data_IF_252815185448
#
_entry.id   IF_252815185448
#
_cell.length_a   1.000
_cell.length_b   1.000
_cell.length_c   1.000
_cell.angle_alpha   90.00
_cell.angle_beta   90.00
_cell.angle_gamma   90.00
#
_symmetry.space_group_name_H-M   'P 1'
#
loop_
_entity.id
_entity.type
_entity.pdbx_description
1 polymer ?
#
# COMPACT_ATOMS: atom_id res chain seq x y z
N UNK A 1 -12.95 6.61 17.87
CA UNK A 1 -12.83 8.27 16.91
C UNK A 1 -14.21 8.96 17.22
N UNK A 2 -14.47 10.22 17.60
CA UNK A 2 -15.49 10.79 17.80
C UNK A 2 -16.20 10.96 16.28
N UNK A 3 -17.64 10.69 15.99
CA UNK A 3 -18.09 10.67 14.65
C UNK A 3 -18.45 12.63 14.93
N UNK A 4 -17.69 13.35 14.10
CA UNK A 4 -17.93 14.97 13.82
C UNK A 4 -18.66 14.65 13.24
N UNK A 5 -20.25 15.49 13.52
CA UNK A 5 -21.98 15.32 13.08
C UNK A 5 -21.43 16.11 11.63
N UNK A 6 -21.17 15.61 10.21
CA UNK A 6 -21.30 16.57 8.68
C UNK A 6 -22.61 17.31 9.12
N UNK A 7 -22.22 18.76 9.11
CA UNK A 7 -23.10 19.33 9.27
C UNK A 7 -23.60 19.69 7.77
N UNK A 8 -24.71 20.62 7.40
CA UNK A 8 -25.30 20.91 6.05
C UNK A 8 -24.66 21.72 5.77
N UNK A 9 -24.07 23.02 6.71
CA UNK A 9 -23.02 24.00 6.31
C UNK A 9 -21.78 23.47 5.71
N UNK A 10 -21.22 22.61 6.19
CA UNK A 10 -19.90 21.83 5.66
C UNK A 10 -20.63 21.12 3.93
N UNK A 11 -21.76 20.47 3.99
CA UNK A 11 -21.80 19.96 2.51
C UNK A 11 -22.37 20.86 1.66
N UNK A 12 -22.93 22.00 2.17
CA UNK A 12 -23.31 23.15 1.57
C UNK A 12 -22.19 24.11 0.30
N UNK A 13 -20.79 24.35 1.28
CA UNK A 13 -20.02 24.70 1.03
C UNK A 13 -19.37 23.82 -0.06
N UNK A 14 -19.63 22.59 0.04
CA UNK A 14 -18.94 22.03 -1.85
C UNK A 14 -20.03 21.89 -2.46
N UNK A 15 -20.64 21.80 -2.65
CA UNK A 15 -22.15 21.22 -3.24
C UNK A 15 -22.81 22.46 -3.59
N UNK A 16 -22.69 23.95 -2.92
CA UNK A 16 -23.55 25.14 -3.77
C UNK A 16 -24.79 24.51 -3.91
N UNK A 17 -25.68 23.91 -3.09
CA UNK A 17 -27.20 23.53 -3.14
C UNK A 17 -27.99 24.62 -2.59
N UNK A 18 -28.67 24.59 -3.29
CA UNK A 18 -30.33 25.58 -3.15
C UNK A 18 -31.19 24.37 -2.78
N UNK A 19 -31.63 24.32 -1.37
CA UNK A 19 -32.43 23.31 -0.98
C UNK A 19 -33.97 24.05 -1.30
N UNK A 20 -35.23 22.88 -1.12
CA UNK A 20 -36.25 23.43 -1.28
C UNK A 20 -36.67 24.29 0.26
N UNK A 21 -37.47 25.26 -0.21
CA UNK A 21 -38.43 25.28 0.90
C UNK A 21 -40.14 25.01 0.84
N UNK A 22 -39.69 23.73 2.02
CA UNK A 22 -41.18 23.01 2.07
C UNK A 22 -41.12 21.79 3.51
N UNK A 23 -41.93 21.15 3.57
CA UNK A 23 -42.28 20.36 4.61
C UNK A 23 -41.02 19.44 4.87
N UNK A 24 -40.42 18.63 3.51
CA UNK A 24 -39.64 17.79 3.15
C UNK A 24 -38.08 18.55 2.98
N UNK A 25 -38.38 19.82 3.96
CA UNK A 25 -36.60 20.58 3.50
C UNK A 25 -35.79 19.50 4.44
N UNK A 26 -36.34 19.03 5.61
CA UNK A 26 -35.44 18.45 6.31
C UNK A 26 -34.99 17.02 5.55
N UNK A 27 -35.61 15.88 5.18
CA UNK A 27 -35.34 14.92 3.94
C UNK A 27 -34.74 15.58 3.29
N UNK A 28 -34.97 16.29 2.56
CA UNK A 28 -33.35 16.83 1.14
C UNK A 28 -32.53 17.02 1.81
N UNK A 29 -32.37 17.60 3.10
CA UNK A 29 -30.77 17.85 4.30
C UNK A 29 -30.13 16.83 4.26
N UNK A 30 -30.86 15.66 4.93
CA UNK A 30 -30.41 13.98 5.26
C UNK A 30 -30.21 13.40 4.57
N UNK A 31 -30.85 13.40 3.21
CA UNK A 31 -30.42 12.75 1.73
C UNK A 31 -29.24 12.87 1.14
N UNK A 32 -28.89 14.81 1.40
CA UNK A 32 -27.85 15.09 0.70
C UNK A 32 -26.41 14.93 1.54
N UNK A 33 -26.70 14.91 2.93
CA UNK A 33 -25.51 14.42 3.91
C UNK A 33 -25.14 13.10 3.81
N UNK A 34 -26.46 12.33 3.69
CA UNK A 34 -25.92 10.54 3.61
C UNK A 34 -24.66 10.74 2.47
N UNK A 35 -25.49 10.97 1.27
CA UNK A 35 -25.08 11.06 0.10
C UNK A 35 -23.03 11.63 0.43
N UNK A 36 -22.85 13.00 1.05
CA UNK A 36 -21.79 13.53 0.94
C UNK A 36 -20.85 12.32 2.15
N UNK A 37 -21.82 11.50 3.32
CA UNK A 37 -21.18 11.15 3.61
C UNK A 37 -20.61 9.43 3.42
N UNK A 38 -21.00 9.07 2.17
CA UNK A 38 -20.39 7.84 1.67
C UNK A 38 -19.26 8.11 0.86
N UNK A 39 -19.41 9.70 0.05
CA UNK A 39 -18.14 9.86 -0.52
C UNK A 39 -16.96 10.30 0.63
N UNK A 40 -17.31 10.53 1.62
CA UNK A 40 -16.34 10.99 2.75
C UNK A 40 -15.70 9.49 3.00
N UNK A 41 -16.47 8.29 3.62
CA UNK A 41 -16.49 6.98 3.75
C UNK A 41 -15.51 6.22 2.51
N UNK A 42 -15.85 6.45 1.37
CA UNK A 42 -15.25 5.86 0.17
C UNK A 42 -13.83 6.38 -0.08
N UNK A 43 -13.50 8.08 0.13
CA UNK A 43 -12.12 8.22 0.12
C UNK A 43 -11.50 7.96 1.58
N UNK A 44 -11.80 8.07 2.61
CA UNK A 44 -11.56 7.38 3.82
C UNK A 44 -10.46 5.65 3.82
N UNK A 45 -11.45 4.86 3.04
CA UNK A 45 -11.34 3.58 2.68
C UNK A 45 -10.39 3.23 1.87
N UNK A 46 -10.43 4.60 0.82
CA UNK A 46 -9.52 4.43 -0.38
C UNK A 46 -7.83 4.70 0.14
N UNK A 47 -7.77 5.84 1.12
CA UNK A 47 -6.22 6.37 1.79
C UNK A 47 -6.17 5.32 2.72
N UNK A 48 -6.66 4.42 3.29
CA UNK A 48 -6.59 3.49 4.44
C UNK A 48 -5.82 2.17 3.33
N UNK A 49 -6.20 2.40 1.89
CA UNK A 49 -6.11 0.85 0.87
C UNK A 49 -5.00 1.19 0.42
N UNK A 50 -4.50 2.89 0.49
CA UNK A 50 -3.67 2.88 -0.48
C UNK A 50 -2.61 2.73 -0.05
N UNK A 51 -1.36 2.08 -0.28
CA UNK A 51 0.05 1.17 -0.21
C UNK A 51 1.11 2.01 -1.32
N UNK A 52 2.00 2.50 -0.75
CA UNK A 52 2.98 2.94 -1.94
C UNK A 52 3.95 2.46 -2.15
N UNK A 53 3.90 1.45 -3.86
CA UNK A 53 4.37 0.77 -4.52
C UNK A 53 6.13 1.26 -4.92
N UNK A 54 6.60 2.07 -3.66
CA UNK A 54 7.95 2.79 -3.45
C UNK A 54 9.05 2.28 -2.23
N UNK A 55 9.86 1.38 -2.45
CA UNK A 55 10.38 1.40 -1.24
C UNK A 55 11.98 1.39 -1.24
N UNK A 56 13.00 1.47 -0.31
CA UNK A 56 14.25 1.95 -0.06
C UNK A 56 14.72 0.45 -0.08
N UNK A 57 14.52 -0.69 0.06
CA UNK A 57 14.60 -1.90 0.00
C UNK A 57 13.29 -3.29 0.28
N UNK A 58 13.56 -4.08 0.08
CA UNK A 58 12.49 -5.40 0.31
C UNK A 58 13.40 -6.57 0.71
N UNK A 59 12.94 -7.51 1.67
CA UNK A 59 13.59 -8.82 2.43
C UNK A 59 12.96 -10.08 1.83
N UNK A 60 13.67 -10.53 0.74
CA UNK A 60 13.12 -12.09 0.47
C UNK A 60 13.56 -13.01 1.70
N UNK A 61 12.52 -13.71 1.86
CA UNK A 61 12.86 -14.65 3.54
C UNK A 61 11.57 -16.18 2.84
N UNK A 62 12.38 -17.10 3.59
CA UNK A 62 11.66 -18.30 3.38
C UNK A 62 10.09 -18.01 4.15
N UNK A 63 9.37 -19.15 4.13
CA UNK A 63 7.79 -19.00 5.29
C UNK A 63 8.76 -19.63 6.19
N UNK A 64 9.76 -20.08 7.01
CA UNK A 64 10.21 -20.78 8.21
C UNK A 64 9.53 -19.41 9.42
N UNK A 65 9.25 -19.94 10.47
CA UNK A 65 8.91 -18.48 11.07
C UNK A 65 10.54 -17.78 12.11
N UNK A 66 11.90 -18.83 11.75
CA UNK A 66 12.87 -18.07 12.19
C UNK A 66 13.21 -16.99 10.94
N UNK A 67 13.36 -17.25 9.61
CA UNK A 67 13.64 -16.61 8.69
C UNK A 67 13.19 -15.50 8.64
N UNK A 68 11.62 -15.61 8.81
CA UNK A 68 10.37 -14.38 8.96
C UNK A 68 11.21 -13.61 10.07
N UNK A 69 11.58 -13.86 11.51
CA UNK A 69 11.80 -13.50 12.53
C UNK A 69 12.95 -12.35 12.00
N UNK A 70 13.88 -12.97 11.48
CA UNK A 70 15.22 -12.66 11.53
C UNK A 70 14.86 -11.27 9.98
N UNK A 71 14.05 -11.63 8.98
CA UNK A 71 13.52 -10.10 8.13
C UNK A 71 13.03 -9.38 8.68
N UNK A 72 12.31 -9.89 9.78
CA UNK A 72 11.40 -8.14 10.47
C UNK A 72 12.92 -7.92 11.09
N UNK A 73 13.43 -8.50 12.10
CA UNK A 73 14.55 -7.72 12.94
C UNK A 73 15.38 -6.62 12.13
N UNK A 74 15.95 -7.11 10.47
CA UNK A 74 16.73 -7.09 10.06
C UNK A 74 16.03 -5.90 9.32
N UNK A 75 14.55 -5.49 8.91
CA UNK A 75 14.20 -4.45 8.39
C UNK A 75 13.93 -3.43 9.26
N UNK A 76 13.43 -3.63 11.06
CA UNK A 76 13.53 -2.42 11.89
C UNK A 76 15.18 -2.37 12.02
N UNK A 77 15.78 -2.92 11.99
CA UNK A 77 16.88 -2.61 12.29
C UNK A 77 17.69 -0.93 11.22
N UNK A 78 17.28 -1.67 9.94
CA UNK A 78 17.64 -0.70 8.68
C UNK A 78 16.62 0.62 8.77
N UNK A 79 15.50 0.26 9.09
CA UNK A 79 14.70 1.46 9.64
C UNK A 79 14.78 2.57 10.95
N UNK A 80 15.32 1.57 12.10
CA UNK A 80 15.65 2.44 13.49
C UNK A 80 17.30 3.25 13.18
N UNK A 81 17.87 2.36 12.40
CA UNK A 81 19.61 3.02 12.19
C UNK A 81 19.38 4.06 11.05
N UNK A 82 19.13 3.86 9.99
CA UNK A 82 19.51 4.33 8.70
C UNK A 82 18.24 5.10 8.36
N UNK A 83 16.90 4.62 9.00
CA UNK A 83 16.01 5.89 8.69
C UNK A 83 15.09 5.07 7.17
N UNK A 84 15.14 4.50 6.93
CA UNK A 84 15.00 3.17 5.49
C UNK A 84 13.68 2.86 5.86
N UNK A 85 12.98 2.58 4.27
CA UNK A 85 11.35 1.88 4.40
C UNK A 85 11.57 0.87 3.33
N UNK A 86 11.24 -0.54 3.84
CA UNK A 86 11.49 -1.38 3.31
C UNK A 86 10.25 -2.40 4.13
N UNK A 87 10.23 -3.20 2.79
CA UNK A 87 8.79 -4.31 3.37
C UNK A 87 9.63 -5.77 3.31
N UNK A 88 8.72 -6.73 3.89
CA UNK A 88 9.00 -8.03 3.61
C UNK A 88 8.16 -9.01 3.18
N UNK A 89 8.31 -9.86 2.79
CA UNK A 89 7.20 -10.71 2.13
C UNK A 89 6.30 -11.13 3.33
N UNK A 90 6.54 -10.64 4.92
CA UNK A 90 5.97 -11.04 5.69
C UNK A 90 4.92 -10.12 5.65
N UNK A 91 5.18 -8.91 5.32
CA UNK A 91 4.08 -7.58 5.11
C UNK A 91 2.51 -7.18 4.25
N UNK A 92 2.89 -8.31 3.06
CA UNK A 92 1.80 -9.09 1.98
C UNK A 92 0.91 -9.73 3.01
N UNK A 93 -0.29 -8.89 2.53
CA UNK A 93 -1.54 -9.57 3.05
C UNK A 93 -1.78 -10.94 2.33
N UNK A 94 -2.28 -11.91 3.68
CA UNK A 94 -2.35 -13.17 3.29
C UNK A 94 -3.62 -14.02 2.54
N UNK A 95 -4.16 -12.65 1.35
CA UNK A 95 -5.06 -13.04 0.48
C UNK A 95 -4.18 -12.53 -1.50
N UNK A 96 -3.05 -12.11 -1.18
CA UNK A 96 -2.18 -11.53 -2.00
C UNK A 96 -1.16 -12.48 -2.30
N UNK A 97 -1.24 -13.71 -1.75
CA UNK A 97 0.11 -14.58 -1.98
C UNK A 97 0.23 -14.95 -3.60
N UNK A 98 0.45 -14.20 -4.08
CA UNK A 98 0.86 -13.61 -5.64
C UNK A 98 2.09 -13.59 -5.82
N UNK A 99 2.59 -14.12 -6.87
CA UNK A 99 4.28 -14.01 -7.54
C UNK A 99 4.29 -12.44 -7.97
N UNK A 100 2.53 -11.75 -8.93
CA UNK A 100 2.65 -10.71 -8.92
C UNK A 100 3.10 -9.50 -7.77
N UNK A 101 2.31 -9.86 -6.59
CA UNK A 101 2.71 -9.03 -5.45
C UNK A 101 4.30 -9.20 -4.56
N UNK A 102 5.22 -10.36 -5.25
CA UNK A 102 6.01 -10.33 -4.73
C UNK A 102 7.07 -9.73 -5.71
N UNK A 103 6.63 -9.43 -7.38
CA UNK A 103 7.44 -9.15 -8.12
C UNK A 103 7.22 -8.06 -8.19
N UNK A 104 6.00 -6.93 -7.57
CA UNK A 104 5.72 -5.41 -7.51
C UNK A 104 6.74 -5.11 -6.03
N UNK A 105 6.65 -6.07 -5.23
CA UNK A 105 7.85 -5.81 -3.92
C UNK A 105 8.88 -5.16 -4.22
N UNK A 106 9.44 -6.30 -5.29
CA UNK A 106 11.27 -6.27 -5.79
C UNK A 106 11.65 -4.97 -7.18
N UNK A 107 10.30 -4.90 -7.72
CA UNK A 107 10.21 -3.76 -8.62
C UNK A 107 10.33 -2.47 -7.80
N UNK A 108 9.02 -2.44 -7.13
CA UNK A 108 8.95 -1.50 -6.09
C UNK A 108 10.36 -0.71 -5.47
N UNK A 109 11.64 -1.75 -4.84
CA UNK A 109 12.10 -1.07 -3.90
C UNK A 109 13.45 -1.72 -5.13
N UNK A 110 15.05 -0.53 -4.38
CA UNK A 110 15.50 -0.18 -4.93
C UNK A 110 17.02 -1.19 -4.28
N UNK A 111 17.09 -1.72 -3.53
CA UNK A 111 18.12 -3.19 -3.18
C UNK A 111 16.89 -4.18 -2.83
N UNK A 112 17.34 -5.62 -3.09
CA UNK A 112 16.66 -6.82 -2.64
C UNK A 112 17.36 -7.71 -1.85
N UNK A 113 17.42 -7.13 -0.50
CA UNK A 113 18.11 -8.33 0.16
C UNK A 113 17.45 -9.57 0.43
N UNK A 114 18.41 -10.57 0.60
CA UNK A 114 17.70 -12.19 0.25
C UNK A 114 18.37 -12.68 1.17
N UNK A 115 17.59 -13.03 2.26
CA UNK A 115 17.90 -14.30 3.33
C UNK A 115 18.22 -15.02 3.06
N UNK A 116 19.43 -15.95 2.86
CA UNK A 116 20.41 -16.65 2.46
C UNK A 116 20.81 -17.79 4.19
N UNK A 117 19.53 -18.36 4.29
CA UNK A 117 19.37 -19.08 5.25
C UNK A 117 18.98 -21.10 4.89
N UNK A 118 19.84 -22.06 5.71
CA UNK A 118 19.76 -23.29 5.04
C UNK A 118 17.95 -23.59 4.91
N UNK A 119 17.08 -23.14 5.25
CA UNK A 119 15.69 -22.95 5.13
C UNK A 119 15.35 -22.58 3.24
N UNK A 120 16.18 -22.28 2.88
CA UNK A 120 16.31 -21.81 1.68
C UNK A 120 16.55 -22.76 0.69
N UNK A 121 17.64 -23.46 1.39
CA UNK A 121 18.05 -24.78 0.12
C UNK A 121 17.89 -26.00 0.68
N UNK A 122 16.31 -26.27 1.75
CA UNK A 122 16.02 -27.70 1.79
C UNK A 122 14.85 -27.51 1.22
N UNK A 123 14.66 -28.27 0.78
CA UNK A 123 13.27 -28.65 -0.35
C UNK A 123 12.52 -29.81 0.67
N UNK A 124 11.84 -29.72 1.67
CA UNK A 124 10.55 -30.62 1.83
C UNK A 124 9.13 -29.95 2.00
N UNK A 125 8.18 -29.52 1.27
CA UNK A 125 6.66 -29.79 1.78
C UNK A 125 6.29 -28.98 0.22
N UNK A 126 5.13 -29.33 0.11
CA UNK A 126 4.45 -29.30 -1.61
C UNK A 126 3.57 -27.63 -1.60
N UNK A 127 4.11 -27.03 -0.03
CA UNK A 127 3.77 -25.48 0.06
C UNK A 127 4.77 -24.47 -0.44
N UNK A 128 5.94 -25.06 -1.11
CA UNK A 128 6.83 -24.08 -0.91
C UNK A 128 7.37 -24.05 -2.31
N UNK A 129 6.54 -24.86 -3.77
CA UNK A 129 7.08 -24.30 -4.92
C UNK A 129 6.91 -23.01 -5.28
N UNK A 130 5.63 -22.34 -4.59
CA UNK A 130 5.84 -20.96 -5.21
C UNK A 130 7.00 -19.93 -4.96
N UNK A 131 7.44 -20.24 -3.58
CA UNK A 131 8.50 -19.27 -2.98
C UNK A 131 10.03 -19.73 -3.92
N UNK A 132 10.17 -21.04 -3.66
CA UNK A 132 11.26 -21.53 -4.90
C UNK A 132 11.33 -20.90 -6.28
N UNK A 133 10.19 -21.40 -6.99
CA UNK A 133 9.81 -20.84 -8.64
C UNK A 133 9.66 -19.18 -8.08
N UNK A 134 9.01 -18.74 -7.06
CA UNK A 134 9.46 -16.89 -6.97
C UNK A 134 11.13 -16.40 -7.14
N UNK A 135 11.56 -17.52 -6.02
CA UNK A 135 12.75 -16.76 -6.12
C UNK A 135 14.18 -16.86 -7.22
N UNK A 136 13.47 -18.09 -8.30
CA UNK A 136 14.60 -18.46 -9.49
C UNK A 136 13.87 -17.16 -10.09
N UNK A 137 12.50 -17.23 -10.35
CA UNK A 137 12.14 -15.94 -11.11
C UNK A 137 12.63 -14.89 -11.05
N UNK A 138 12.49 -14.36 -9.37
CA UNK A 138 13.08 -13.08 -9.08
C UNK A 138 14.50 -13.57 -9.51
N UNK A 139 15.28 -13.98 -9.57
CA UNK A 139 16.58 -14.43 -9.60
C UNK A 139 17.09 -13.99 -11.26
N UNK A 140 16.56 -13.67 -12.10
CA UNK A 140 16.75 -13.25 -13.55
C UNK A 140 17.61 -12.26 -13.64
N UNK A 141 18.17 -11.83 -14.83
CA UNK A 141 19.03 -10.73 -14.88
C UNK A 141 19.08 -9.17 -14.16
N UNK A 142 17.74 -9.22 -15.34
CA UNK A 142 17.05 -7.73 -14.60
C UNK A 142 17.00 -7.15 -13.10
N UNK A 143 17.07 -8.28 -12.32
CA UNK A 143 17.19 -7.72 -10.90
C UNK A 143 17.75 -8.15 -9.86
N UNK A 144 19.19 -8.75 -10.66
CA UNK A 144 20.51 -9.62 -10.05
C UNK A 144 21.42 -8.51 -9.27
N UNK A 145 20.98 -7.25 -10.04
CA UNK A 145 21.83 -5.87 -10.02
C UNK A 145 21.95 -5.21 -8.69
N UNK A 146 20.49 -5.46 -8.21
CA UNK A 146 20.01 -5.30 -6.72
C UNK A 146 19.73 -5.79 -5.86
N UNK A 147 20.31 -7.32 -6.27
CA UNK A 147 20.19 -8.27 -5.26
C UNK A 147 21.50 -8.18 -4.59
N UNK A 148 21.15 -8.25 -2.81
CA UNK A 148 22.21 -8.44 -1.65
C UNK A 148 22.03 -9.61 -1.02
N UNK A 149 22.80 -10.81 -0.93
CA UNK A 149 22.43 -11.95 -0.02
C UNK A 149 22.97 -11.78 1.35
N UNK A 150 22.41 -12.11 1.93
CA UNK A 150 22.51 -12.32 3.77
C UNK A 150 22.55 -13.35 4.36
N UNK A 151 23.61 -13.56 4.88
CA UNK A 151 24.11 -15.11 5.56
C UNK A 151 23.58 -15.01 6.86
N UNK A 152 23.13 -15.44 7.00
CA UNK A 152 22.80 -15.86 8.63
C UNK A 152 23.86 -17.34 8.97
N UNK A 153 24.28 -16.92 10.14
CA UNK A 153 26.05 -17.93 10.83
C UNK A 153 25.25 -19.38 10.42
N UNK A 154 26.32 -20.31 9.57
CA UNK A 154 26.22 -21.33 9.22
C UNK A 154 27.03 -21.52 7.76
N UNK A 155 27.46 -22.88 7.49
CA UNK A 155 27.54 -23.71 6.48
C UNK A 155 26.96 -23.15 5.11
N UNK A 156 26.50 -22.29 4.53
CA UNK A 156 25.27 -22.35 3.51
C UNK A 156 25.84 -22.07 2.24
N UNK A 157 25.18 -22.54 1.48
CA UNK A 157 25.50 -22.27 -0.58
C UNK A 157 24.47 -21.41 -0.80
N UNK A 158 24.89 -20.30 -1.66
CA UNK A 158 24.47 -19.15 -2.12
C UNK A 158 23.27 -20.13 -3.24
N UNK A 159 22.54 -19.78 -2.99
CA UNK A 159 21.41 -20.25 -4.90
C UNK A 159 22.20 -19.74 -6.06
N UNK A 160 21.94 -20.27 -7.00
CA UNK A 160 23.37 -20.10 -8.40
C UNK A 160 23.57 -19.01 -8.79
N UNK A 161 21.92 -18.51 -9.08
CA UNK A 161 22.25 -16.59 -9.42
C UNK A 161 22.40 -15.85 -8.95
N UNK A 162 23.04 -16.00 -7.47
CA UNK A 162 23.83 -15.23 -6.17
C UNK A 162 25.04 -15.25 -6.06
N UNK A 163 25.90 -16.81 -6.79
CA UNK A 163 26.98 -17.23 -5.85
C UNK A 163 28.26 -16.18 -6.58
N UNK A 164 27.89 -15.19 -7.32
CA UNK A 164 29.15 -14.64 -8.04
C UNK A 164 28.53 -12.94 -7.43
N UNK A 165 27.81 -12.97 -6.31
CA UNK A 165 27.29 -11.44 -5.19
C UNK A 165 28.29 -11.88 -3.88
N UNK A 166 28.66 -10.85 -3.53
CA UNK A 166 29.64 -10.75 -2.24
C UNK A 166 28.29 -11.02 -1.39
N UNK A 167 28.69 -12.11 -0.15
CA UNK A 167 27.22 -11.86 0.58
C UNK A 167 27.20 -11.02 1.97
N UNK A 168 26.95 -10.62 2.65
CA UNK A 168 27.03 -9.54 3.63
C UNK A 168 26.45 -10.79 4.90
N UNK A 169 27.33 -10.66 6.34
CA UNK A 169 27.16 -11.64 7.46
C UNK A 169 26.10 -10.87 8.30
N UNK A 170 24.80 -11.72 7.82
CA UNK A 170 23.67 -11.16 9.17
C UNK A 170 24.09 -11.14 10.95
N UNK A 171 24.46 -10.02 10.94
CA UNK A 171 24.60 -9.85 12.45
C UNK A 171 23.83 -9.14 13.27
N UNK A 172 23.06 -9.96 14.88
CA UNK A 172 22.29 -9.13 15.19
C UNK A 172 22.72 -7.84 16.00
N UNK A 173 23.28 -7.10 15.08
CA UNK A 173 24.02 -5.76 15.81
C UNK A 173 23.80 -4.86 15.21
N UNK A 174 24.80 -3.32 15.39
CA UNK A 174 24.48 -2.05 14.45
C UNK A 174 25.88 -2.49 13.37
N UNK A 175 26.61 -3.24 13.23
CA UNK A 175 27.44 -3.12 12.03
C UNK A 175 27.08 -3.92 10.95
N UNK A 176 25.95 -4.87 11.30
CA UNK A 176 24.65 -5.08 10.03
C UNK A 176 24.00 -3.49 9.23
N UNK A 177 23.99 -2.83 9.53
CA UNK A 177 23.36 -1.70 9.31
C UNK A 177 24.70 -0.54 8.52
N UNK A 178 25.85 -0.72 9.28
CA UNK A 178 26.28 -0.14 7.96
C UNK A 178 27.39 -0.39 7.03
N UNK A 179 27.33 -1.83 7.35
CA UNK A 179 27.78 -2.67 5.84
C UNK A 179 26.68 -2.54 4.63
N UNK A 180 25.35 -2.16 5.07
CA UNK A 180 24.11 -2.41 4.36
C UNK A 180 24.52 -0.79 3.78
N UNK A 181 24.65 -0.05 4.59
CA UNK A 181 24.80 1.59 4.34
C UNK A 181 25.76 1.75 3.07
N UNK A 182 26.11 1.25 2.55
CA UNK A 182 27.33 1.18 1.22
C UNK A 182 26.49 0.68 -0.15
N UNK A 183 25.68 -0.30 0.20
CA UNK A 183 24.83 -0.46 -1.13
C UNK A 183 23.66 0.67 -1.13
N UNK A 184 22.95 1.33 0.03
CA UNK A 184 21.38 2.12 -0.72
C UNK A 184 22.47 3.66 -0.68
N UNK A 185 22.66 4.00 -1.33
CA UNK A 185 23.25 5.38 -1.58
C UNK A 185 22.52 6.69 -1.00
N UNK A 186 22.62 7.90 -0.30
CA UNK A 186 21.85 8.92 -0.50
C UNK A 186 21.17 9.43 -1.33
N UNK A 187 22.10 9.03 -2.62
CA UNK A 187 21.35 9.77 -4.17
C UNK A 187 19.80 8.63 -4.01
N UNK A 188 20.14 7.45 -3.80
CA UNK A 188 19.24 6.30 -3.92
C UNK A 188 18.06 6.81 -3.62
N UNK A 189 18.40 6.69 -1.99
CA UNK A 189 17.07 7.35 -1.08
C UNK A 189 16.58 8.53 -1.19
N UNK A 190 17.35 9.43 -1.51
CA UNK A 190 16.59 10.75 -2.22
C UNK A 190 15.19 10.46 -3.43
N UNK A 191 16.10 9.43 -4.40
CA UNK A 191 15.81 9.45 -5.63
C UNK A 191 14.22 8.67 -4.97
N UNK A 192 14.33 7.75 -4.21
CA UNK A 192 13.09 6.43 -3.66
C UNK A 192 11.82 7.91 -3.10
N UNK A 193 12.74 8.96 -2.19
CA UNK A 193 11.93 9.78 -1.82
C UNK A 193 10.89 10.93 -3.11
N UNK A 194 11.63 11.01 -3.46
CA UNK A 194 11.13 11.94 -4.73
C UNK A 194 9.65 10.69 -5.69
N UNK A 195 10.18 9.67 -6.62
CA UNK A 195 9.34 8.50 -6.59
C UNK A 195 8.10 8.29 -5.29
N UNK A 196 8.10 7.99 -4.52
CA UNK A 196 6.89 8.04 -3.71
C UNK A 196 6.14 9.18 -3.44
N UNK A 197 6.65 10.27 -3.23
CA UNK A 197 6.63 11.66 -3.39
C UNK A 197 5.34 11.89 -4.13
N UNK A 198 6.15 11.60 -5.39
CA UNK A 198 5.15 12.03 -7.31
C UNK A 198 3.96 11.18 -7.15
N UNK A 199 4.16 9.28 -6.89
CA UNK A 199 3.27 8.40 -6.48
C UNK A 199 1.85 9.28 -5.78
N UNK A 200 2.31 9.39 -4.36
CA UNK A 200 1.31 10.03 -3.34
C UNK A 200 0.69 11.30 -4.15
N UNK A 201 1.26 12.30 -4.88
CA UNK A 201 0.59 13.24 -5.23
C UNK A 201 -0.23 12.60 -6.33
N UNK A 202 0.13 11.91 -7.18
CA UNK A 202 -0.82 11.09 -8.34
C UNK A 202 -1.93 10.87 -7.68
N UNK A 203 -1.80 10.08 -6.29
CA UNK A 203 -2.99 9.45 -5.93
C UNK A 203 -3.75 10.22 -5.50
N UNK A 204 -3.56 11.42 -4.85
CA UNK A 204 -4.12 12.64 -4.15
C UNK A 204 -5.01 13.11 -5.21
N UNK A 205 -3.94 13.50 -6.48
CA UNK A 205 -4.76 14.33 -7.28
C UNK A 205 -6.18 13.42 -7.87
N UNK A 206 -5.81 12.03 -8.25
CA UNK A 206 -6.98 11.01 -8.16
C UNK A 206 -8.52 11.12 -7.20
N UNK A 207 -7.52 10.97 -5.89
CA UNK A 207 -8.78 10.94 -4.84
C UNK A 207 -9.55 12.84 -5.18
N UNK A 208 -8.71 13.37 -5.64
CA UNK A 208 -9.38 14.76 -5.37
C UNK A 208 -10.71 14.71 -6.78
N UNK A 209 -9.99 14.29 -7.49
CA UNK A 209 -10.64 14.27 -9.28
C UNK A 209 -11.96 13.42 -8.70
N UNK A 210 -11.91 12.16 -8.57
CA UNK A 210 -12.79 10.96 -8.19
C UNK A 210 -14.25 11.87 -6.73
N UNK A 211 -13.44 12.48 -6.41
CA UNK A 211 -14.17 13.49 -5.22
C UNK A 211 -14.82 14.15 -5.75
N UNK A 212 -14.56 15.04 -6.71
CA UNK A 212 -15.32 16.23 -7.57
C UNK A 212 -16.36 15.57 -8.67
N UNK A 213 -16.05 14.87 -8.83
CA UNK A 213 -17.21 13.84 -9.94
C UNK A 213 -17.96 13.21 -9.08
N UNK A 214 -18.42 12.53 -8.34
CA UNK A 214 -18.80 11.85 -6.89
C UNK A 214 -19.68 13.05 -6.69
N UNK A 215 -19.24 14.30 -5.70
CA UNK A 215 -19.62 15.55 -5.61
C UNK A 215 -20.38 16.22 -7.12
N UNK A 216 -20.48 16.17 -8.02
CA UNK A 216 -20.78 16.35 -9.09
C UNK A 216 -22.00 15.49 -9.14
N UNK A 217 -22.08 14.39 -9.12
CA UNK A 217 -23.41 12.99 -9.35
C UNK A 217 -24.05 13.42 -8.59
N UNK A 218 -23.86 13.62 -7.22
CA UNK A 218 -24.83 14.04 -6.18
C UNK A 218 -25.62 15.10 -6.87
N UNK A 219 -25.15 16.73 -6.67
CA UNK A 219 -25.66 17.77 -7.70
C UNK A 219 -27.10 17.40 -8.69
N UNK A 220 -26.46 16.33 -9.33
CA UNK A 220 -27.24 16.07 -10.86
C UNK A 220 -27.93 15.26 -10.56
N UNK A 221 -27.68 14.10 -8.89
CA UNK A 221 -28.74 13.28 -8.61
C UNK A 221 -30.19 13.75 -8.27
N UNK A 222 -29.48 14.90 -7.11
CA UNK A 222 -30.47 16.03 -6.44
C UNK A 222 -31.56 16.54 -7.18
N UNK A 223 -30.38 17.17 -8.15
CA UNK A 223 -31.83 18.50 -9.59
C UNK A 223 -32.43 17.71 -10.20
N UNK A 224 -31.74 15.82 -10.68
CA UNK A 224 -32.64 15.08 -11.45
C UNK A 224 -34.40 14.99 -10.70
N UNK A 225 -33.99 14.41 -9.33
CA UNK A 225 -35.21 13.94 -8.76
C UNK A 225 -35.94 14.91 -7.69
N UNK A 226 -35.27 16.32 -8.10
CA UNK A 226 -36.29 17.64 -7.73
C UNK A 226 -37.26 17.57 -9.01
N UNK A 227 -36.50 17.71 -10.39
CA UNK A 227 -37.46 17.71 -11.20
C UNK A 227 -38.23 17.10 -11.86
N UNK A 228 -37.89 15.43 -11.28
CA UNK A 228 -38.93 14.62 -11.55
C UNK A 228 -40.20 14.36 -10.69
N UNK A 229 -39.62 14.51 -8.99
CA UNK A 229 -41.13 14.56 -8.05
C UNK A 229 -41.17 16.04 -7.55
N UNK A 230 -40.49 16.56 -7.50
CA UNK A 230 -41.31 17.82 -7.17
C UNK A 230 -40.41 17.51 -5.70
N UNK A 231 -40.48 19.33 -5.40
CA UNK A 231 -39.36 19.79 -3.97
C UNK A 231 -40.21 19.23 -2.70
N UNK A 232 -41.70 18.94 -2.57
CA UNK A 232 -42.45 18.19 -1.71
C UNK A 232 -42.35 16.31 -1.71
N UNK A 233 -41.22 15.81 -2.42
CA UNK A 233 -40.87 14.61 -2.37
C UNK A 233 -40.24 14.27 -1.19
N UNK A 234 -40.42 13.02 -0.80
CA UNK A 234 -39.02 12.64 0.34
C UNK A 234 -38.45 11.95 -0.49
N UNK A 235 -37.08 11.97 -0.44
CA UNK A 235 -35.61 11.70 -1.37
C UNK A 235 -35.22 10.21 -0.61
N UNK A 236 -35.31 10.42 0.72
CA UNK A 236 -34.31 9.49 1.69
C UNK A 236 -34.95 7.74 1.28
N UNK A 237 -35.97 7.88 0.57
CA UNK A 237 -36.52 6.67 -0.06
C UNK A 237 -35.62 5.79 -1.08
N UNK A 238 -35.17 6.85 -1.98
CA UNK A 238 -34.25 6.52 -2.28
C UNK A 238 -32.52 6.23 -2.25
N UNK A 239 -32.04 6.49 -1.04
CA UNK A 239 -30.16 6.24 -0.28
C UNK A 239 -30.39 4.70 -0.60
N UNK A 240 -30.94 3.72 -0.28
CA UNK A 240 -30.80 2.03 -0.66
C UNK A 240 -29.72 1.93 -2.38
N UNK A 241 -30.78 2.27 -2.99
CA UNK A 241 -30.70 2.50 -4.64
C UNK A 241 -29.40 2.94 -5.22
N UNK A 242 -28.98 4.74 -4.42
CA UNK A 242 -27.82 4.85 -4.98
C UNK A 242 -26.53 4.85 -3.91
N UNK A 243 -26.08 3.31 -4.54
CA UNK A 243 -24.64 2.77 -3.82
C UNK A 243 -23.44 4.49 -4.85
N UNK A 244 -22.92 5.04 -4.34
CA UNK A 244 -21.94 6.06 -4.61
C UNK A 244 -21.03 5.11 -4.37
#
# INVERSE_FOLDING_TARGET
MADEAITWQQVNQHLGLVLPDGPNQAAWRSFVIELFRQVQSMEEQNRRNYRPNVWDFCVLHSSHPSDIATARNFKRLLTTSLGLFGRTLGDVNFGERTLEAAEAMVDGSTKVFVLATRHMSRVDVPKLVYQEVLMEELLQERWRERMVPLVVQGNFRLPFGLRNIRPIPLLDDPSTAEMVSSFISVDTQMEVRAKRRRSEEIFNNQLRRQRARRLAEIRETVTELRQRFGDDFDPTTQLDQLIL
#
